data_IF_242754556308
#
_entry.id   IF_242754556308
#
_cell.length_a   1.000
_cell.length_b   1.000
_cell.length_c   1.000
_cell.angle_alpha   90.00
_cell.angle_beta   90.00
_cell.angle_gamma   90.00
#
_symmetry.space_group_name_H-M   'P 1'
#
loop_
_entity.id
_entity.type
_entity.pdbx_description
1 polymer ?
#
# COMPACT_ATOMS: atom_id res chain seq x y z
N UNK A 1 -3.13 27.52 3.15
CA UNK A 1 -3.60 26.86 2.03
C UNK A 1 -3.27 24.93 1.73
N UNK A 2 -4.66 24.02 2.00
CA UNK A 2 -5.04 23.19 1.73
C UNK A 2 -4.49 22.32 0.12
N UNK A 3 -3.45 22.55 -0.21
CA UNK A 3 -2.82 22.45 -1.36
C UNK A 3 -3.56 20.43 -1.77
N UNK A 4 -4.69 20.53 -2.78
CA UNK A 4 -5.54 19.95 -2.58
C UNK A 4 -4.65 18.63 -3.81
N UNK A 5 -4.57 19.38 -4.62
CA UNK A 5 -3.40 18.94 -5.80
C UNK A 5 -2.36 18.03 -5.24
N UNK A 6 -1.74 17.83 -4.18
CA UNK A 6 -0.83 16.60 -3.98
C UNK A 6 -1.32 15.68 -2.70
N UNK A 7 -2.72 16.22 -2.34
CA UNK A 7 -3.49 14.60 -1.64
C UNK A 7 -3.58 13.62 -2.55
N UNK A 8 -2.97 12.03 -2.31
CA UNK A 8 -3.15 11.27 -2.81
C UNK A 8 -4.89 10.46 -2.70
N UNK A 9 -5.57 11.26 -3.00
CA UNK A 9 -7.18 10.95 -3.29
C UNK A 9 -7.82 10.76 -4.36
N UNK A 10 -7.16 10.15 -5.39
CA UNK A 10 -7.37 9.45 -6.92
C UNK A 10 -7.00 8.00 -6.42
N UNK A 11 -8.09 7.49 -6.88
CA UNK A 11 -8.06 6.00 -6.78
C UNK A 11 -7.96 5.63 -8.26
N UNK A 12 -6.87 4.69 -8.72
CA UNK A 12 -6.46 4.42 -10.19
C UNK A 12 -6.96 2.98 -10.17
N UNK A 13 -8.03 2.67 -11.40
CA UNK A 13 -8.41 1.24 -11.48
C UNK A 13 -7.03 0.87 -12.86
N UNK A 14 -7.24 0.18 -13.07
CA UNK A 14 -7.38 -0.74 -14.45
C UNK A 14 -8.43 -0.90 -15.13
N UNK A 15 -8.43 -1.33 -16.74
CA UNK A 15 -9.38 -1.49 -17.39
C UNK A 15 -10.34 -2.36 -17.02
N UNK A 16 -10.03 -3.48 -15.68
CA UNK A 16 -11.39 -3.99 -15.52
C UNK A 16 -11.93 -3.53 -13.87
N UNK A 17 -11.77 -3.18 -13.66
CA UNK A 17 -12.15 -2.11 -12.72
C UNK A 17 -11.70 -2.29 -11.57
N UNK A 18 -9.95 -3.07 -11.35
CA UNK A 18 -9.44 -3.12 -10.25
C UNK A 18 -8.87 -2.24 -10.08
N UNK A 19 -8.13 -2.39 -8.83
CA UNK A 19 -7.43 -0.53 -8.03
C UNK A 19 -6.38 -1.25 -8.12
N UNK A 20 -5.60 -0.61 -8.79
CA UNK A 20 -3.83 -0.64 -8.97
C UNK A 20 -3.12 0.18 -8.25
N UNK A 21 -3.64 1.57 -7.91
CA UNK A 21 -2.92 2.52 -7.67
C UNK A 21 -4.01 3.73 -6.79
N UNK A 22 -3.06 4.48 -5.75
CA UNK A 22 -3.66 5.99 -5.68
C UNK A 22 -2.95 7.09 -6.17
N UNK A 23 -3.41 8.07 -6.88
CA UNK A 23 -3.01 9.54 -7.36
C UNK A 23 -3.31 10.75 -6.58
N UNK A 24 -3.08 12.07 -6.91
CA UNK A 24 -3.01 12.75 -6.68
C UNK A 24 -3.88 13.46 -7.79
N UNK A 25 -4.69 14.78 -7.50
CA UNK A 25 -5.58 15.44 -8.60
C UNK A 25 -4.04 15.71 -9.31
N UNK A 26 -3.61 16.18 -9.62
CA UNK A 26 -2.25 17.05 -9.91
C UNK A 26 -2.56 15.64 -11.23
N UNK A 27 -1.32 14.75 -10.40
CA UNK A 27 -1.23 13.48 -11.58
C UNK A 27 -2.47 12.56 -12.51
N UNK A 28 -3.84 12.27 -11.89
CA UNK A 28 -4.70 12.37 -12.78
C UNK A 28 -5.13 13.61 -13.34
N UNK A 29 -5.15 14.38 -13.45
CA UNK A 29 -5.56 15.19 -14.49
C UNK A 29 -4.34 15.27 -15.69
N UNK A 30 -3.17 15.32 -15.31
CA UNK A 30 -2.31 14.67 -16.44
C UNK A 30 -2.57 13.45 -17.56
N UNK A 31 -3.40 12.25 -16.65
CA UNK A 31 -3.20 11.20 -17.05
C UNK A 31 -4.93 11.25 -18.32
N UNK A 32 -5.35 12.16 -17.25
CA UNK A 32 -6.96 12.50 -17.80
C UNK A 32 -6.48 12.72 -19.76
N UNK A 33 -5.85 14.45 -18.99
CA UNK A 33 -5.47 15.02 -20.69
C UNK A 33 -5.06 14.67 -21.51
N UNK A 34 -3.88 13.86 -21.47
CA UNK A 34 -3.18 12.65 -22.07
C UNK A 34 -3.83 11.61 -22.60
N UNK A 35 -4.92 10.84 -22.40
CA UNK A 35 -6.05 9.94 -22.60
C UNK A 35 -5.24 8.57 -22.69
N UNK A 36 -4.46 8.47 -21.08
CA UNK A 36 -4.22 7.72 -20.39
C UNK A 36 -4.95 6.79 -19.45
N UNK A 37 -6.04 7.66 -18.96
CA UNK A 37 -7.05 7.32 -18.04
C UNK A 37 -8.45 8.24 -18.64
N UNK A 38 -9.27 7.21 -17.92
CA UNK A 38 -10.74 8.51 -17.83
C UNK A 38 -10.82 8.57 -16.67
N UNK A 39 -12.12 9.49 -16.59
CA UNK A 39 -12.84 9.86 -14.92
C UNK A 39 -13.57 9.15 -14.90
N UNK A 40 -14.18 8.01 -13.76
CA UNK A 40 -15.75 7.79 -13.13
C UNK A 40 -16.12 9.12 -12.68
N UNK A 41 -17.33 9.26 -12.99
CA UNK A 41 -18.53 9.70 -12.61
C UNK A 41 -19.45 8.62 -11.96
N UNK A 42 -19.21 9.38 -10.71
CA UNK A 42 -20.26 8.52 -10.05
C UNK A 42 -21.50 9.58 -9.31
N UNK A 43 -22.89 8.98 -9.09
CA UNK A 43 -23.76 9.37 -8.68
C UNK A 43 -24.43 8.40 -7.83
N UNK A 44 -24.30 8.10 -6.65
CA UNK A 44 -24.49 6.76 -5.64
C UNK A 44 -24.08 5.34 -6.70
N UNK A 45 -24.78 4.04 -6.22
CA UNK A 45 -23.74 3.09 -6.20
C UNK A 45 -23.95 2.66 -7.81
N UNK A 46 -25.15 2.68 -8.11
CA UNK A 46 -25.74 2.80 -9.60
C UNK A 46 -25.84 3.06 -11.06
N UNK A 47 -25.05 4.42 -11.04
CA UNK A 47 -24.88 5.21 -11.84
C UNK A 47 -23.41 5.68 -11.80
N UNK A 48 -22.45 4.76 -12.34
CA UNK A 48 -21.19 4.97 -12.70
C UNK A 48 -20.64 5.07 -13.93
N UNK A 49 -20.01 6.32 -14.73
CA UNK A 49 -19.97 5.89 -15.89
C UNK A 49 -18.72 6.75 -16.39
N UNK A 50 -17.66 5.86 -17.33
CA UNK A 50 -16.86 6.45 -17.58
C UNK A 50 -16.74 7.98 -18.49
N UNK A 51 -15.93 9.41 -17.90
CA UNK A 51 -16.24 10.14 -18.81
C UNK A 51 -14.17 10.70 -19.41
N UNK A 52 -14.41 11.34 -20.38
CA UNK A 52 -13.26 11.48 -21.07
C UNK A 52 -12.67 13.00 -20.14
N UNK A 53 -11.70 13.31 -20.25
CA UNK A 53 -11.16 14.86 -20.36
C UNK A 53 -11.62 15.73 -20.73
N UNK A 54 -12.52 15.73 -21.57
CA UNK A 54 -12.90 17.23 -22.56
C UNK A 54 -14.86 16.93 -21.87
N UNK A 55 -15.02 15.87 -21.60
CA UNK A 55 -16.22 16.38 -20.76
C UNK A 55 -15.94 16.16 -19.65
N UNK A 56 -15.35 15.90 -18.63
CA UNK A 56 -15.00 15.82 -17.12
C UNK A 56 -14.58 17.35 -16.78
N UNK A 57 -13.69 18.35 -17.50
CA UNK A 57 -13.77 19.87 -17.60
C UNK A 57 -15.07 20.67 -17.69
N UNK A 58 -15.96 20.18 -17.77
CA UNK A 58 -17.64 20.80 -18.58
C UNK A 58 -18.58 20.09 -17.30
N UNK A 59 -18.25 19.41 -16.70
CA UNK A 59 -19.07 19.07 -15.81
C UNK A 59 -19.35 20.19 -14.40
N UNK A 60 -20.70 20.20 -13.90
CA UNK A 60 -20.99 20.83 -12.82
C UNK A 60 -20.63 19.99 -11.63
N UNK A 61 -19.84 21.17 -10.95
CA UNK A 61 -18.90 20.56 -9.20
C UNK A 61 -20.24 20.53 -8.16
N UNK A 62 -20.57 19.43 -7.83
CA UNK A 62 -21.53 19.17 -6.94
C UNK A 62 -21.21 19.33 -5.33
N UNK A 63 -22.17 19.46 -4.41
CA UNK A 63 -21.82 19.66 -3.10
C UNK A 63 -21.20 18.60 -3.01
N UNK A 64 -19.49 19.03 -1.78
CA UNK A 64 -19.31 18.07 -1.66
C UNK A 64 -17.91 17.87 -2.35
N UNK A 65 -18.28 18.12 -3.21
CA UNK A 65 -16.97 17.41 -4.15
C UNK A 65 -15.82 18.28 -4.32
N UNK A 66 -14.83 18.09 -4.13
CA UNK A 66 -13.26 18.47 -4.68
C UNK A 66 -13.07 19.47 -5.75
N UNK A 67 -12.65 20.75 -5.66
CA UNK A 67 -12.17 21.16 -7.15
C UNK A 67 -11.13 22.10 -7.22
N UNK A 68 -10.35 22.17 -8.29
CA UNK A 68 -9.53 23.17 -8.05
C UNK A 68 -9.68 24.12 -8.67
N UNK A 69 -9.97 25.73 -8.43
CA UNK A 69 -9.61 26.60 -9.54
C UNK A 69 -8.66 26.84 -10.52
N UNK A 70 -9.31 27.18 -11.57
CA UNK A 70 -7.97 28.11 -12.54
C UNK A 70 -8.48 28.99 -12.93
N UNK A 71 -7.80 29.80 -13.83
CA UNK A 71 -8.34 31.50 -14.72
C UNK A 71 -9.45 31.09 -15.39
N UNK A 72 -10.08 29.95 -15.85
CA UNK A 72 -10.80 29.56 -16.93
C UNK A 72 -12.35 29.23 -15.87
N UNK A 73 -12.24 28.99 -14.75
CA UNK A 73 -13.04 28.14 -13.96
C UNK A 73 -12.69 27.25 -12.97
N UNK A 74 -13.64 26.58 -12.82
CA UNK A 74 -13.08 25.61 -11.50
C UNK A 74 -13.42 24.00 -12.19
N UNK A 75 -12.36 23.28 -11.82
CA UNK A 75 -12.36 21.95 -12.39
C UNK A 75 -12.80 20.75 -11.06
N UNK A 76 -13.72 20.17 -10.99
CA UNK A 76 -13.98 18.88 -10.27
C UNK A 76 -13.24 17.69 -9.99
N UNK A 77 -12.46 17.48 -9.25
CA UNK A 77 -11.17 16.33 -8.59
C UNK A 77 -12.07 15.56 -9.12
N UNK A 78 -11.60 14.26 -9.60
CA UNK A 78 -12.06 12.98 -9.51
C UNK A 78 -11.65 12.11 -8.71
N UNK A 79 -12.41 11.41 -8.29
CA UNK A 79 -12.20 10.61 -7.03
C UNK A 79 -11.98 8.91 -7.55
N UNK A 80 -12.06 8.74 -8.60
CA UNK A 80 -11.53 7.43 -9.29
C UNK A 80 -11.11 7.63 -10.64
N UNK A 81 -10.26 7.14 -11.18
CA UNK A 81 -9.86 7.39 -12.96
C UNK A 81 -9.88 5.48 -13.16
N UNK A 82 -9.66 5.70 -14.14
CA UNK A 82 -9.62 3.88 -14.82
C UNK A 82 -8.17 4.15 -15.71
N UNK A 83 -7.74 3.35 -15.67
CA UNK A 83 -6.20 3.73 -16.90
C UNK A 83 -6.51 2.63 -17.99
N UNK A 84 -6.68 3.26 -19.09
CA UNK A 84 -7.13 2.48 -20.46
C UNK A 84 -6.11 1.40 -20.87
N UNK A 85 -5.30 1.60 -20.65
CA UNK A 85 -4.20 0.32 -21.75
C UNK A 85 -3.84 -0.32 -20.76
N UNK A 86 -4.23 -0.68 -19.12
CA UNK A 86 -3.74 -1.20 -18.34
C UNK A 86 -4.61 -2.36 -17.79
N UNK A 87 -4.09 -3.81 -18.19
CA UNK A 87 -5.63 -4.80 -17.84
C UNK A 87 -4.78 -5.46 -15.98
N UNK A 88 -3.64 -5.45 -15.75
CA UNK A 88 -2.67 -6.37 -14.67
C UNK A 88 -3.26 -5.86 -14.04
N UNK A 89 -3.23 -6.49 -12.62
CA UNK A 89 -2.95 -6.14 -11.15
C UNK A 89 -1.82 -6.39 -10.65
N UNK A 90 -0.68 -5.41 -10.28
CA UNK A 90 0.39 -5.77 -10.39
C UNK A 90 0.75 -6.40 -8.51
N UNK A 91 1.68 -7.16 -8.65
CA UNK A 91 1.99 -7.83 -7.87
C UNK A 91 3.46 -6.87 -7.04
N UNK A 92 3.19 -6.92 -5.57
CA UNK A 92 4.47 -6.36 -4.89
C UNK A 92 4.47 -7.13 -3.18
N UNK A 93 6.07 -7.04 -2.96
CA UNK A 93 5.87 -7.62 -2.08
C UNK A 93 6.02 -6.97 -1.01
N UNK A 94 5.59 -7.00 0.14
CA UNK A 94 5.23 -6.27 1.52
C UNK A 94 6.72 -5.56 2.10
N UNK A 95 6.60 -4.21 2.17
CA UNK A 95 7.72 -3.60 2.39
C UNK A 95 8.39 -4.24 3.46
N UNK A 96 9.89 -4.76 3.50
CA UNK A 96 10.57 -5.21 4.70
C UNK A 96 11.24 -4.25 6.10
N UNK A 97 9.93 -4.39 7.15
CA UNK A 97 10.10 -3.74 8.46
C UNK A 97 9.35 -5.13 9.49
N UNK A 98 9.75 -4.25 10.52
CA UNK A 98 9.77 -4.73 12.02
C UNK A 98 8.39 -5.37 11.80
N UNK A 99 7.30 -4.49 11.51
CA UNK A 99 5.70 -5.24 11.39
C UNK A 99 5.97 -6.33 10.64
N UNK A 100 5.77 -6.44 9.51
CA UNK A 100 5.59 -7.42 8.18
C UNK A 100 6.98 -8.79 8.21
N UNK A 101 8.02 -8.35 8.97
CA UNK A 101 8.40 -9.64 9.84
C UNK A 101 8.07 -10.36 10.71
N UNK A 102 7.47 -9.34 11.97
CA UNK A 102 6.46 -10.04 12.79
C UNK A 102 5.24 -10.64 11.99
N UNK A 103 4.41 -10.34 11.30
CA UNK A 103 3.32 -10.93 10.94
C UNK A 103 3.68 -12.36 9.89
N UNK A 104 4.90 -12.40 9.12
CA UNK A 104 5.16 -13.34 8.27
C UNK A 104 5.61 -14.72 9.34
N UNK A 105 6.24 -14.01 11.56
CA UNK A 105 6.38 -14.85 11.43
C UNK A 105 5.43 -15.48 12.78
N UNK A 106 4.10 -14.90 12.48
CA UNK A 106 2.92 -15.15 13.07
C UNK A 106 3.04 -14.99 14.66
N UNK A 107 3.49 -13.38 14.66
CA UNK A 107 3.95 -12.93 15.65
C UNK A 107 4.48 -13.86 17.20
N UNK A 108 5.37 -14.70 16.68
CA UNK A 108 6.07 -15.81 17.71
C UNK A 108 7.61 -16.11 17.38
N UNK A 109 8.25 -16.11 18.51
CA UNK A 109 9.73 -16.14 18.40
C UNK A 109 10.29 -17.35 17.71
N UNK A 110 11.23 -16.77 16.45
CA UNK A 110 11.47 -17.62 15.73
C UNK A 110 12.51 -19.15 16.93
N UNK A 111 12.97 -18.85 17.37
CA UNK A 111 13.57 -19.61 18.53
C UNK A 111 13.29 -20.26 19.43
N UNK A 112 11.87 -20.05 19.94
CA UNK A 112 11.35 -20.67 20.96
C UNK A 112 10.04 -20.92 20.88
N UNK A 113 9.16 -20.51 19.67
CA UNK A 113 7.70 -20.55 18.90
C UNK A 113 6.74 -19.75 20.02
N UNK A 114 7.16 -19.27 21.51
CA UNK A 114 6.27 -18.24 21.98
C UNK A 114 5.83 -17.25 21.11
N UNK A 115 3.98 -17.13 21.17
CA UNK A 115 3.75 -16.17 20.85
C UNK A 115 3.61 -14.87 21.24
N UNK A 116 4.37 -14.04 21.11
CA UNK A 116 4.83 -12.64 21.45
C UNK A 116 3.82 -11.29 21.41
N UNK A 117 3.63 -11.06 22.12
CA UNK A 117 2.54 -9.49 22.10
C UNK A 117 4.41 -7.97 21.05
N UNK A 118 3.28 -7.13 20.64
CA UNK A 118 4.53 -6.23 19.44
C UNK A 118 5.78 -6.04 20.51
N UNK A 119 5.34 -5.57 22.03
CA UNK A 119 6.32 -5.22 22.84
C UNK A 119 6.99 -6.34 23.16
N UNK A 120 7.12 -7.31 23.32
CA UNK A 120 8.01 -8.39 24.09
C UNK A 120 9.02 -9.23 22.95
N UNK A 121 8.42 -8.75 21.68
CA UNK A 121 9.39 -9.41 20.41
C UNK A 121 9.95 -8.31 19.54
N UNK A 122 11.44 -8.57 19.12
CA UNK A 122 12.19 -7.80 18.54
C UNK A 122 12.75 -7.94 17.35
N UNK A 123 13.09 -7.32 16.03
CA UNK A 123 14.37 -8.06 15.43
C UNK A 123 15.46 -8.71 15.58
N UNK A 124 15.55 -9.99 15.06
CA UNK A 124 16.95 -10.19 15.49
C UNK A 124 17.70 -10.74 13.78
N UNK A 125 18.84 -10.63 13.62
CA UNK A 125 19.99 -10.80 12.53
C UNK A 125 20.34 -12.39 12.56
N UNK A 126 19.61 -13.25 12.08
CA UNK A 126 20.01 -14.21 12.18
C UNK A 126 21.97 -14.83 12.36
N UNK A 127 22.36 -13.96 10.49
CA UNK A 127 23.59 -13.32 11.08
C UNK A 127 23.97 -12.35 11.08
N UNK A 128 24.53 -12.17 12.19
CA UNK A 128 24.70 -10.84 13.35
C UNK A 128 25.28 -9.77 12.29
N UNK A 129 24.70 -8.20 11.97
CA UNK A 129 25.42 -7.32 11.77
C UNK A 129 27.16 -7.15 12.08
N UNK A 130 27.38 -7.47 13.19
CA UNK A 130 28.88 -7.51 13.17
C UNK A 130 29.82 -8.58 12.09
N UNK A 131 28.94 -9.62 11.75
CA UNK A 131 29.48 -10.30 10.62
C UNK A 131 28.94 -10.07 9.83
N UNK A 132 28.45 -9.10 8.81
CA UNK A 132 27.95 -8.83 7.55
C UNK A 132 26.71 -9.37 7.23
N UNK A 133 25.79 -9.77 8.44
CA UNK A 133 24.63 -9.76 8.31
C UNK A 133 23.70 -8.70 7.45
N UNK A 134 23.17 -8.84 6.84
CA UNK A 134 22.37 -7.56 5.69
C UNK A 134 20.61 -7.62 6.61
N UNK A 135 20.29 -6.72 6.20
CA UNK A 135 18.82 -6.29 6.68
C UNK A 135 17.96 -6.93 5.36
N UNK A 136 17.65 -8.11 5.17
CA UNK A 136 17.18 -8.89 4.32
C UNK A 136 16.09 -10.02 4.77
N UNK A 137 15.41 -10.16 4.04
CA UNK A 137 14.00 -11.14 4.53
C UNK A 137 14.83 -12.39 4.74
N UNK A 138 15.46 -12.93 4.43
CA UNK A 138 16.38 -14.43 4.53
C UNK A 138 17.31 -14.40 5.90
N UNK A 139 17.68 -13.00 6.18
CA UNK A 139 18.25 -12.96 7.53
C UNK A 139 17.49 -12.47 8.97
N UNK A 140 16.81 -11.80 8.83
CA UNK A 140 15.58 -11.15 9.71
C UNK A 140 14.00 -12.28 10.03
N UNK A 141 14.34 -12.10 11.61
CA UNK A 141 13.58 -12.70 12.12
C UNK A 141 12.70 -12.21 13.46
N UNK A 142 11.47 -12.70 13.72
CA UNK A 142 10.84 -11.97 15.14
C UNK A 142 11.47 -13.02 16.12
N UNK A 143 11.76 -12.16 17.39
CA UNK A 143 12.34 -12.68 18.57
C UNK A 143 12.29 -12.43 19.83
N UNK A 144 11.72 -13.32 20.52
CA UNK A 144 11.63 -12.71 22.21
C UNK A 144 12.70 -11.93 22.80
N UNK A 145 12.64 -10.32 22.98
CA UNK A 145 13.89 -10.05 23.30
C UNK A 145 14.75 -10.34 24.53
N UNK A 146 14.34 -11.08 25.06
CA UNK A 146 15.83 -11.65 26.37
C UNK A 146 16.18 -12.50 25.51
N UNK A 147 15.58 -13.34 24.62
CA UNK A 147 16.42 -14.39 23.93
C UNK A 147 17.23 -14.07 22.43
N UNK A 148 16.94 -12.42 22.29
CA UNK A 148 17.64 -11.58 21.22
C UNK A 148 18.87 -11.26 22.47
N UNK A 149 18.80 -10.68 23.07
CA UNK A 149 19.81 -10.02 23.58
C UNK A 149 20.62 -11.08 24.38
N UNK A 150 20.03 -12.38 24.62
CA UNK A 150 20.97 -13.67 24.92
C UNK A 150 21.90 -14.15 23.94
N UNK A 151 21.36 -14.16 22.29
CA UNK A 151 22.03 -14.38 21.51
C UNK A 151 23.01 -13.60 21.30
N UNK A 152 22.73 -12.37 21.19
CA UNK A 152 24.27 -11.42 21.17
C UNK A 152 24.39 -11.15 19.86
N UNK A 153 25.90 -10.80 19.32
CA UNK A 153 26.12 -11.43 18.26
C UNK A 153 26.94 -13.23 17.73
N UNK A 154 25.98 -13.98 18.67
CA UNK A 154 26.42 -15.49 18.07
C UNK A 154 25.88 -15.60 16.98
N UNK A 155 25.60 -16.51 16.44
CA UNK A 155 25.31 -17.35 15.28
C UNK A 155 24.17 -18.39 16.57
N UNK A 156 23.12 -18.65 15.87
CA UNK A 156 21.80 -19.56 16.34
C UNK A 156 22.17 -20.26 16.98
N UNK A 157 23.10 -21.05 16.48
CA UNK A 157 23.62 -22.60 16.86
C UNK A 157 24.78 -22.23 17.92
N UNK A 158 25.64 -21.27 17.74
CA UNK A 158 26.57 -20.77 18.97
C UNK A 158 26.26 -20.36 20.61
N UNK A 159 24.68 -20.27 20.16
CA UNK A 159 24.16 -19.42 21.22
C UNK A 159 22.94 -20.31 22.03
N UNK A 160 23.21 -22.11 21.47
CA UNK A 160 22.10 -23.09 21.85
C UNK A 160 20.77 -22.95 21.23
N UNK A 161 20.58 -21.90 20.11
CA UNK A 161 19.49 -21.72 19.65
C UNK A 161 19.35 -22.06 18.16
N UNK A 162 18.33 -22.83 17.80
CA UNK A 162 17.86 -23.33 16.36
C UNK A 162 16.43 -22.39 15.75
N UNK A 163 16.57 -22.13 14.48
CA UNK A 163 15.29 -21.41 14.18
C UNK A 163 14.50 -22.58 13.60
N UNK A 164 13.22 -22.45 13.91
CA UNK A 164 11.97 -23.17 13.90
C UNK A 164 11.63 -23.11 12.40
N UNK A 165 11.84 -22.50 11.80
CA UNK A 165 11.79 -22.17 10.42
C UNK A 165 12.97 -21.75 9.65
N UNK A 166 13.50 -21.84 8.37
CA UNK A 166 14.16 -20.61 7.65
C UNK A 166 13.74 -19.53 6.98
N UNK A 167 13.92 -18.50 7.66
CA UNK A 167 13.39 -17.39 6.99
C UNK A 167 13.21 -17.01 5.33
N UNK A 168 12.21 -16.60 5.09
CA UNK A 168 12.08 -16.24 3.17
C UNK A 168 11.30 -14.99 3.10
N UNK A 169 11.58 -14.47 1.99
CA UNK A 169 10.55 -13.54 1.70
C UNK A 169 9.29 -14.17 1.49
N UNK A 170 7.69 -13.07 1.84
CA UNK A 170 7.13 -13.56 1.79
C UNK A 170 6.53 -13.60 0.45
N UNK A 171 5.32 -14.32 -0.20
CA UNK A 171 4.88 -14.37 -1.41
C UNK A 171 4.56 -13.06 -1.99
N UNK A 172 4.46 -12.48 -3.00
CA UNK A 172 3.94 -11.05 -3.82
C UNK A 172 2.70 -10.80 -3.84
N UNK A 173 2.14 -10.12 -3.22
CA UNK A 173 0.18 -9.90 -3.26
C UNK A 173 0.10 -8.91 -3.80
N UNK A 174 -1.42 -8.55 -4.51
CA UNK A 174 -1.75 -7.84 -5.44
C UNK A 174 -1.77 -6.23 -4.69
N UNK A 175 -1.50 -5.77 -5.62
CA UNK A 175 -1.53 -4.08 -4.92
C UNK A 175 -2.47 -3.52 -4.19
N UNK A 176 -3.36 -3.96 -5.06
CA UNK A 176 -5.01 -4.01 -4.25
C UNK A 176 -5.16 -4.32 -2.40
N UNK A 177 -4.06 -5.10 -2.35
CA UNK A 177 -4.01 -5.27 -0.71
C UNK A 177 -2.88 -4.17 0.35
N UNK A 178 -2.98 -3.59 -0.22
CA UNK A 178 -1.92 -2.41 -0.20
C UNK A 178 -2.65 -0.92 0.46
N UNK A 179 -3.96 -0.88 -0.67
CA UNK A 179 -4.10 0.18 -1.19
C UNK A 179 -5.21 0.70 0.38
N UNK A 180 -4.78 1.58 0.69
CA UNK A 180 -5.90 2.20 2.01
C UNK A 180 -6.51 3.80 1.69
N UNK A 181 -7.74 3.57 1.85
CA UNK A 181 -8.67 4.55 1.84
C UNK A 181 -8.27 6.01 3.34
N UNK A 182 -6.77 6.10 3.23
CA UNK A 182 -6.22 7.27 4.29
C UNK A 182 -7.00 8.50 4.50
N UNK A 183 -8.06 8.94 3.05
CA UNK A 183 -8.86 10.11 3.18
C UNK A 183 -10.22 9.59 3.20
N UNK A 184 -10.48 8.82 3.82
CA UNK A 184 -12.02 8.43 3.42
C UNK A 184 -13.01 8.68 2.34
N UNK A 185 -12.62 8.96 1.14
CA UNK A 185 -13.08 9.00 0.05
C UNK A 185 -14.15 8.08 0.03
N UNK A 186 -15.30 8.04 -0.23
CA UNK A 186 -16.66 7.66 0.07
C UNK A 186 -16.95 6.83 -1.44
N UNK A 187 -16.23 7.08 -1.97
CA UNK A 187 -16.77 6.46 -3.87
C UNK A 187 -16.01 4.90 -3.86
N UNK A 188 -14.29 5.25 -3.01
CA UNK A 188 -13.83 3.93 -3.38
C UNK A 188 -14.35 2.86 -2.39
N UNK A 189 -15.01 3.19 -1.96
CA UNK A 189 -15.98 1.66 -1.29
C UNK A 189 -16.57 0.83 -2.05
N UNK A 190 -16.57 1.34 -3.45
CA UNK A 190 -17.23 0.02 -4.25
C UNK A 190 -16.20 -0.27 -4.69
N UNK A 191 -14.95 -0.33 -5.16
CA UNK A 191 -13.82 -0.68 -5.59
C UNK A 191 -12.83 -1.80 -4.31
N UNK A 192 -12.58 -1.18 -3.38
CA UNK A 192 -12.24 -1.63 -1.91
C UNK A 192 -12.76 -2.37 -1.30
N UNK A 193 -12.50 -3.79 -1.22
CA UNK A 193 -12.56 -4.52 0.07
C UNK A 193 -12.21 -4.24 1.69
N UNK A 194 -13.34 -2.83 2.03
CA UNK A 194 -12.69 -2.96 3.54
C UNK A 194 -13.82 -3.80 4.27
#
# INVERSE_FOLDING_TARGET
MNDILNKTIVLVLNRNWQAINIRTPQEAFCQMATNVATALEIDGENHIRPVTWDEWITLPIRDGDNAVHTVRGAIRVPTVIVALNFAKVPKKRPKLCAKTIRERDGNRCQYTGKLLRPEEGSLDHVLPRSRGGKDEWGNLVWSDKAVNARKGNRLPHEAGLKLLTVPRAPKELPVTAFIRNAHRVAEWKLFLNE
#
